data_IF_657874764432
#
_entry.id   IF_657874764432
#
_cell.length_a   1.000
_cell.length_b   1.000
_cell.length_c   1.000
_cell.angle_alpha   90.00
_cell.angle_beta   90.00
_cell.angle_gamma   90.00
#
_symmetry.space_group_name_H-M   'P 1'
#
loop_
_entity.id
_entity.type
_entity.pdbx_description
1 polymer ?
#
# COMPACT_ATOMS: atom_id res chain seq x y z
N UNK A 1 -27.89 5.19 11.40
CA UNK A 1 -27.53 4.43 10.61
C UNK A 1 -26.21 5.30 9.54
N UNK A 2 -25.34 4.37 9.85
CA UNK A 2 -24.04 4.84 9.00
C UNK A 2 -24.03 4.68 7.47
N UNK A 3 -23.61 5.63 6.70
CA UNK A 3 -23.89 5.51 4.82
C UNK A 3 -22.90 4.49 4.39
N UNK A 4 -23.44 4.73 3.44
CA UNK A 4 -22.28 3.31 2.91
C UNK A 4 -21.63 4.75 1.72
N UNK A 5 -19.90 4.51 2.56
CA UNK A 5 -18.61 5.47 2.09
C UNK A 5 -18.33 5.89 3.30
N UNK A 6 -18.96 5.93 4.52
CA UNK A 6 -17.96 6.27 5.63
C UNK A 6 -17.09 5.93 6.08
N UNK A 7 -16.04 5.96 5.45
CA UNK A 7 -14.68 5.19 5.49
C UNK A 7 -13.87 6.05 6.97
N UNK A 8 -14.47 6.83 7.64
CA UNK A 8 -14.15 7.23 8.86
C UNK A 8 -14.55 6.64 9.86
N UNK A 9 -15.68 5.87 9.65
CA UNK A 9 -16.42 5.21 10.82
C UNK A 9 -15.23 3.93 11.67
N UNK A 10 -14.56 3.43 10.87
CA UNK A 10 -13.96 2.19 11.56
C UNK A 10 -12.69 2.28 12.03
N UNK A 11 -12.29 3.46 12.82
CA UNK A 11 -11.27 3.68 13.18
C UNK A 11 -10.57 2.25 14.30
N UNK A 12 -11.52 1.46 14.57
CA UNK A 12 -11.05 0.35 15.24
C UNK A 12 -10.68 -0.44 14.71
N UNK A 13 -11.10 -0.90 13.38
CA UNK A 13 -10.53 -1.61 12.24
C UNK A 13 -9.16 -0.66 11.84
N UNK A 14 -8.72 0.21 11.99
CA UNK A 14 -7.49 1.14 11.50
C UNK A 14 -6.66 0.36 12.42
N UNK A 15 -6.98 0.46 13.65
CA UNK A 15 -6.14 0.42 15.04
C UNK A 15 -5.85 -0.52 15.32
N UNK A 16 -6.76 -1.77 14.60
CA UNK A 16 -6.27 -3.24 14.34
C UNK A 16 -4.89 -3.87 13.19
N UNK A 17 -5.42 -3.10 12.22
CA UNK A 17 -4.14 -3.35 11.14
C UNK A 17 -3.16 -2.55 11.52
N UNK A 18 -3.20 -1.18 11.97
CA UNK A 18 -1.92 -0.45 12.87
C UNK A 18 -0.91 -1.61 13.94
N UNK A 19 -1.56 -2.32 14.29
CA UNK A 19 -1.63 -3.11 15.77
C UNK A 19 -0.59 -4.12 14.80
N UNK A 20 -1.34 -4.74 13.98
CA UNK A 20 -0.56 -6.17 13.14
C UNK A 20 0.57 -5.35 12.15
N UNK A 21 0.63 -4.47 11.75
CA UNK A 21 1.80 -3.86 11.16
C UNK A 21 2.80 -4.01 12.23
N UNK A 22 2.80 -3.42 13.28
CA UNK A 22 4.18 -3.20 14.88
C UNK A 22 3.98 -4.34 15.00
N UNK A 23 3.03 -5.17 15.00
CA UNK A 23 3.55 -6.59 15.44
C UNK A 23 4.66 -7.58 14.31
N UNK A 24 4.60 -7.22 12.91
CA UNK A 24 5.31 -7.70 12.24
C UNK A 24 6.27 -7.33 11.67
N UNK A 25 6.31 -5.36 12.29
CA UNK A 25 7.69 -4.88 12.30
C UNK A 25 8.52 -5.19 13.46
N UNK A 26 7.88 -5.47 14.42
CA UNK A 26 8.93 -6.25 15.90
C UNK A 26 9.40 -7.65 15.46
N UNK A 27 8.59 -8.44 15.47
CA UNK A 27 8.74 -9.96 14.44
C UNK A 27 10.09 -9.46 13.47
N UNK A 28 9.97 -8.96 12.37
CA UNK A 28 11.16 -8.39 11.50
C UNK A 28 12.58 -8.04 11.97
N UNK A 29 12.49 -7.21 13.23
CA UNK A 29 13.87 -6.80 13.98
C UNK A 29 14.17 -7.65 14.95
N UNK A 30 13.13 -8.76 15.24
CA UNK A 30 13.83 -10.12 15.91
C UNK A 30 14.60 -10.83 15.28
N UNK A 31 13.79 -11.22 14.04
CA UNK A 31 14.60 -11.76 12.85
C UNK A 31 15.78 -11.08 11.91
N UNK A 32 15.67 -9.83 11.83
CA UNK A 32 16.71 -9.21 10.79
C UNK A 32 17.78 -8.16 11.65
N UNK A 33 17.62 -7.57 12.95
CA UNK A 33 18.27 -7.10 13.56
C UNK A 33 17.83 -5.56 12.92
N UNK A 34 18.70 -4.57 13.00
CA UNK A 34 19.12 -3.20 12.32
C UNK A 34 19.02 -3.06 11.17
N UNK A 35 18.16 -2.14 10.33
CA UNK A 35 17.96 -1.92 9.45
C UNK A 35 17.68 -0.95 8.38
N UNK A 36 19.12 -0.04 8.98
CA UNK A 36 18.97 1.28 8.23
C UNK A 36 19.65 0.89 7.04
N UNK A 37 19.43 0.45 6.10
CA UNK A 37 19.76 0.25 4.66
C UNK A 37 19.66 1.58 3.93
N UNK A 38 20.82 2.11 2.95
CA UNK A 38 20.97 3.11 2.23
C UNK A 38 20.15 3.45 1.70
N UNK A 39 19.19 4.41 1.28
CA UNK A 39 18.23 5.13 0.14
C UNK A 39 19.10 4.77 -1.13
N UNK A 40 18.19 5.43 -2.00
CA UNK A 40 18.48 4.99 -3.81
C UNK A 40 19.87 5.66 -4.22
N UNK A 41 20.66 6.35 -3.33
CA UNK A 41 22.21 6.52 -3.73
C UNK A 41 22.90 5.85 -4.22
N UNK A 42 22.77 4.39 -4.84
CA UNK A 42 23.35 3.80 -5.52
C UNK A 42 22.35 3.56 -7.20
N UNK A 43 21.44 3.83 -7.67
CA UNK A 43 21.00 3.67 -8.41
C UNK A 43 21.21 4.53 -9.73
N UNK A 44 21.62 3.94 -11.00
CA UNK A 44 22.09 4.54 -11.72
C UNK A 44 20.87 5.56 -12.51
N UNK A 45 20.92 6.49 -13.61
CA UNK A 45 20.47 6.77 -13.88
C UNK A 45 18.89 6.47 -15.44
N UNK A 46 19.29 4.99 -15.61
CA UNK A 46 19.14 4.62 -16.30
C UNK A 46 17.93 3.62 -14.92
N UNK A 47 17.98 3.04 -13.91
CA UNK A 47 17.42 2.96 -13.19
C UNK A 47 16.02 3.59 -12.70
N UNK A 48 16.60 5.24 -12.60
CA UNK A 48 15.28 5.84 -12.23
C UNK A 48 14.66 6.35 -13.18
N UNK A 49 15.38 5.96 -14.31
CA UNK A 49 14.07 6.03 -16.08
C UNK A 49 13.44 5.02 -15.66
N UNK A 50 13.66 3.92 -15.71
CA UNK A 50 12.85 2.89 -15.53
C UNK A 50 11.57 2.65 -14.26
N UNK A 51 11.99 3.00 -13.45
CA UNK A 51 10.87 3.07 -12.19
C UNK A 51 9.76 4.58 -12.58
N UNK A 52 10.67 5.53 -13.35
CA UNK A 52 9.28 6.83 -13.71
C UNK A 52 8.62 6.14 -15.03
N UNK A 53 9.07 4.95 -15.99
CA UNK A 53 8.06 4.10 -17.01
C UNK A 53 7.43 3.20 -16.35
N UNK A 54 7.40 2.36 -15.58
CA UNK A 54 6.99 1.76 -14.87
C UNK A 54 5.63 2.41 -13.97
N UNK A 55 6.05 3.23 -13.59
CA UNK A 55 4.73 4.35 -12.90
C UNK A 55 4.10 5.05 -13.82
N UNK A 56 4.26 5.22 -14.78
CA UNK A 56 3.57 5.95 -15.81
C UNK A 56 2.91 4.56 -16.45
N UNK A 57 3.45 3.42 -16.57
CA UNK A 57 2.44 2.76 -17.04
C UNK A 57 1.34 2.08 -15.92
N UNK A 58 1.21 2.18 -14.94
CA UNK A 58 0.62 1.99 -13.68
C UNK A 58 -0.33 3.01 -13.59
N UNK A 59 0.02 4.12 -14.20
CA UNK A 59 -0.64 5.56 -13.98
C UNK A 59 -1.81 4.78 -15.31
N UNK A 60 -1.67 4.63 -16.06
CA UNK A 60 -2.32 4.32 -17.83
C UNK A 60 -3.35 3.86 -17.22
N UNK A 61 -3.20 2.33 -16.71
CA UNK A 61 -3.96 1.07 -16.45
C UNK A 61 -4.86 1.97 -15.55
N UNK A 62 -4.56 2.21 -14.58
CA UNK A 62 -5.83 3.36 -13.11
C UNK A 62 -5.83 4.16 -13.65
N UNK A 63 -5.97 4.61 -15.35
CA UNK A 63 -7.15 5.76 -15.46
C UNK A 63 -7.97 5.07 -16.21
N UNK A 64 -8.21 3.72 -16.61
CA UNK A 64 -9.39 2.89 -16.62
C UNK A 64 -9.72 2.32 -16.09
N UNK A 65 -10.89 2.60 -15.22
CA UNK A 65 -12.29 2.10 -14.26
C UNK A 65 -12.16 0.52 -14.66
N UNK A 66 -12.18 0.13 -15.72
CA UNK A 66 -11.89 -1.44 -16.26
C UNK A 66 -10.77 -2.57 -15.86
N UNK A 67 -10.04 -1.32 -15.76
CA UNK A 67 -8.58 -2.39 -15.70
C UNK A 67 -8.07 -1.81 -14.55
N UNK A 68 -8.34 -0.71 -13.80
CA UNK A 68 -8.08 -0.24 -12.77
C UNK A 68 -8.21 -1.62 -11.51
N UNK A 69 -6.73 -1.77 -10.86
CA UNK A 69 -6.94 -2.73 -9.94
C UNK A 69 -6.16 -2.46 -8.46
N UNK A 70 -6.34 -3.35 -7.29
CA UNK A 70 -5.25 -2.53 -6.19
C UNK A 70 -3.78 -3.02 -6.31
N UNK A 71 -3.12 -3.89 -7.30
CA UNK A 71 -2.31 -4.32 -7.26
C UNK A 71 -1.44 -2.59 -8.17
N UNK A 72 -2.12 -2.70 -9.40
CA UNK A 72 -1.95 -1.33 -10.27
C UNK A 72 -2.16 -0.17 -9.79
N UNK A 73 -2.78 0.14 -8.44
CA UNK A 73 -2.72 1.11 -7.65
C UNK A 73 -1.80 1.37 -6.43
N UNK A 74 -1.60 -0.12 -6.18
CA UNK A 74 -0.18 0.41 -5.27
C UNK A 74 0.82 0.06 -6.06
N UNK A 75 1.02 -0.21 -7.10
CA UNK A 75 2.13 -0.23 -8.04
C UNK A 75 2.54 1.03 -8.40
N UNK A 76 1.85 1.89 -8.88
CA UNK A 76 1.30 3.08 -9.10
C UNK A 76 2.61 4.19 -8.20
N UNK A 77 1.75 3.81 -7.16
CA UNK A 77 2.51 4.76 -5.91
C UNK A 77 3.90 4.58 -4.89
N UNK A 78 4.28 2.55 -5.17
CA UNK A 78 5.34 2.49 -5.06
C UNK A 78 6.55 3.07 -6.61
N UNK A 79 6.37 2.87 -7.67
CA UNK A 79 7.31 3.40 -8.71
C UNK A 79 7.76 4.54 -8.45
N UNK A 80 6.41 5.71 -8.33
CA UNK A 80 6.50 6.99 -7.98
C UNK A 80 7.50 7.20 -7.14
N UNK A 81 7.59 6.63 -5.49
CA UNK A 81 7.65 6.70 -4.90
C UNK A 81 9.25 6.91 -4.88
N UNK A 82 9.78 5.20 -5.76
CA UNK A 82 10.93 4.90 -5.68
C UNK A 82 11.56 6.22 -6.82
N UNK A 83 10.91 6.52 -7.74
CA UNK A 83 11.53 7.28 -9.12
C UNK A 83 11.70 8.48 -8.36
N UNK A 84 11.59 8.92 -6.77
CA UNK A 84 11.75 10.18 -6.52
C UNK A 84 13.17 10.34 -6.33
N UNK A 85 13.88 12.26 -6.74
CA UNK A 85 14.87 12.48 -6.69
C UNK A 85 15.07 12.98 -4.94
N UNK A 86 14.57 13.16 -4.13
CA UNK A 86 14.38 14.11 -2.99
C UNK A 86 13.67 12.94 -1.67
N UNK A 87 14.32 13.22 -0.53
CA UNK A 87 14.10 12.38 0.35
C UNK A 87 12.60 12.63 1.07
N UNK A 88 11.79 13.91 0.93
CA UNK A 88 10.55 14.54 1.22
C UNK A 88 8.94 13.70 0.16
N UNK A 89 9.98 13.63 -1.14
CA UNK A 89 8.79 12.87 -2.22
C UNK A 89 8.89 11.42 -1.79
N UNK A 90 10.06 10.69 -1.64
CA UNK A 90 9.99 9.54 -1.21
C UNK A 90 9.60 9.13 -0.28
N UNK A 91 9.39 10.34 1.05
CA UNK A 91 7.89 9.85 1.95
C UNK A 91 6.89 10.02 2.16
N UNK A 92 7.01 11.16 0.72
CA UNK A 92 5.58 10.83 0.85
C UNK A 92 4.64 10.60 0.05
N UNK A 93 5.20 8.97 -0.87
CA UNK A 93 5.02 8.22 -2.06
C UNK A 93 5.01 7.29 -1.14
N UNK A 94 6.24 7.05 -0.30
CA UNK A 94 5.90 5.51 1.12
C UNK A 94 4.60 5.99 1.43
N UNK A 95 4.34 6.85 2.32
CA UNK A 95 2.78 7.12 3.19
C UNK A 95 1.73 6.68 2.20
N UNK A 96 1.40 7.27 0.83
CA UNK A 96 0.65 6.86 -0.02
C UNK A 96 0.19 5.63 -0.21
N UNK A 97 1.51 4.44 -0.39
CA UNK A 97 1.68 3.31 -0.62
C UNK A 97 1.29 2.78 0.74
N UNK A 98 1.42 3.17 1.70
CA UNK A 98 1.47 2.94 3.23
C UNK A 98 -0.64 2.69 3.00
N UNK A 99 -0.74 3.90 2.72
CA UNK A 99 -2.53 4.27 2.68
C UNK A 99 -3.16 3.44 1.38
N UNK A 100 -2.79 3.31 0.55
CA UNK A 100 -3.38 2.14 -0.30
C UNK A 100 -3.15 0.76 0.14
N UNK A 101 -2.09 -0.17 1.12
CA UNK A 101 -2.32 -1.00 1.77
C UNK A 101 -3.17 -1.04 2.24
N UNK A 102 -3.06 -0.18 3.26
CA UNK A 102 -3.85 -0.10 4.43
C UNK A 102 -5.48 -0.31 3.85
N UNK A 103 -6.29 0.52 2.61
CA UNK A 103 -7.16 0.20 1.97
C UNK A 103 -7.52 -0.22 1.61
N UNK A 104 -6.68 -1.69 1.02
CA UNK A 104 -6.58 -3.01 0.44
C UNK A 104 -6.75 -4.13 1.78
N UNK A 105 -6.54 -3.80 2.55
CA UNK A 105 -6.70 -4.67 3.98
C UNK A 105 -7.74 -4.23 4.44
N UNK A 106 -8.28 -3.44 4.53
CA UNK A 106 -9.62 -2.84 5.02
C UNK A 106 -10.68 -3.51 3.54
N UNK A 107 -10.86 -3.76 2.10
CA UNK A 107 -11.35 -4.08 1.46
C UNK A 107 -11.43 -5.59 1.82
N UNK A 108 -10.41 -6.29 1.52
CA UNK A 108 -10.21 -7.76 2.04
C UNK A 108 -10.59 -8.35 3.26
N UNK A 109 -10.69 -7.76 4.47
CA UNK A 109 -11.47 -7.76 5.28
C UNK A 109 -12.94 -7.55 5.47
N UNK A 110 -13.41 -6.79 4.62
CA UNK A 110 -15.38 -6.60 4.35
C UNK A 110 -15.47 -7.62 3.56
N UNK A 111 -14.73 -8.28 2.65
CA UNK A 111 -15.12 -9.02 2.03
C UNK A 111 -15.38 -10.81 2.49
N UNK A 112 -13.95 -10.87 3.54
CA UNK A 112 -14.45 -12.12 4.36
C UNK A 112 -15.36 -12.26 5.38
N UNK A 113 -16.27 -11.61 5.76
CA UNK A 113 -17.15 -11.18 6.89
C UNK A 113 -18.90 -11.24 5.88
N UNK A 114 -18.85 -11.34 4.99
CA UNK A 114 -19.67 -11.48 3.92
C UNK A 114 -19.90 -12.95 3.63
N UNK A 115 -19.04 -13.94 3.28
CA UNK A 115 -19.22 -15.33 3.23
C UNK A 115 -18.80 -16.71 4.20
N UNK A 116 -19.09 -16.11 5.55
CA UNK A 116 -19.64 -16.95 7.00
C UNK A 116 -20.89 -17.49 7.29
N UNK A 117 -22.27 -17.40 6.24
CA UNK A 117 -23.60 -17.89 6.83
C UNK A 117 -24.29 -18.43 5.88
N UNK A 118 -24.22 -19.92 6.09
CA UNK A 118 -24.86 -21.14 5.07
C UNK A 118 -23.59 -21.69 4.47
N UNK A 119 -23.78 -23.23 5.45
CA UNK A 119 -25.20 -24.23 5.18
C UNK A 119 -24.92 -25.05 6.74
N UNK A 120 -25.81 -24.83 7.42
CA UNK A 120 -25.81 -25.71 8.69
C UNK A 120 -27.42 -26.35 8.43
N UNK A 121 -27.64 -27.52 7.73
CA UNK A 121 -28.76 -27.62 7.84
C UNK A 121 -29.21 -28.95 7.38
#
# INVERSE_FOLDING_TARGET
MVKPGDWLANARVRASIVREVLAVRERQHREHGQQQYPDHATYSREEFQYLQLLAQAERQINADPELKSWPSILLEQVYGALAADELASLRAGLIQSAAVITAWVEDIDTRTTVGGGGDGS
#
